data_IF_640801329620
#
_entry.id   IF_640801329620
#
_cell.length_a   1.000
_cell.length_b   1.000
_cell.length_c   1.000
_cell.angle_alpha   90.00
_cell.angle_beta   90.00
_cell.angle_gamma   90.00
#
_symmetry.space_group_name_H-M   'P 1'
#
loop_
_entity.id
_entity.type
_entity.pdbx_description
1 polymer ?
#
# COMPACT_ATOMS: atom_id res chain seq x y z
N UNK A 1 9.83 2.53 13.25
CA UNK A 1 9.31 2.38 12.16
C UNK A 1 11.03 2.41 10.78
N UNK A 2 10.99 1.27 10.41
CA UNK A 2 12.10 1.69 9.42
C UNK A 2 11.60 2.61 8.18
N UNK A 3 11.87 3.34 7.77
CA UNK A 3 12.12 4.52 7.06
C UNK A 3 11.79 3.66 5.21
N UNK A 4 10.95 4.19 5.12
CA UNK A 4 10.96 3.56 3.31
C UNK A 4 12.19 4.03 2.67
N UNK A 5 12.76 5.45 3.14
CA UNK A 5 13.69 5.82 2.72
C UNK A 5 15.07 4.95 2.62
N UNK A 6 15.29 3.81 3.78
CA UNK A 6 16.63 2.92 3.82
C UNK A 6 16.07 1.74 3.40
N UNK A 7 15.21 1.45 2.80
CA UNK A 7 14.81 0.08 1.77
C UNK A 7 15.07 -0.03 0.65
N UNK A 8 15.86 -0.07 -0.09
CA UNK A 8 15.82 -0.51 -2.01
C UNK A 8 14.82 -1.12 -2.36
N UNK A 9 13.60 0.01 -2.32
CA UNK A 9 12.42 -0.25 -2.80
C UNK A 9 12.46 -0.90 -4.68
N UNK A 10 13.99 -1.03 -4.71
CA UNK A 10 14.03 -1.50 -6.71
C UNK A 10 13.93 -2.88 -6.49
N UNK A 11 14.47 -3.89 -5.15
CA UNK A 11 14.47 -5.01 -5.26
C UNK A 11 12.87 -5.90 -5.08
N UNK A 12 11.53 -4.83 -5.54
CA UNK A 12 10.15 -5.57 -4.83
C UNK A 12 9.93 -5.13 -6.15
N UNK A 13 9.44 -6.57 -6.92
CA UNK A 13 8.16 -6.59 -8.16
C UNK A 13 6.79 -5.65 -7.93
N UNK A 14 6.12 -5.37 -6.83
CA UNK A 14 5.04 -5.15 -6.93
C UNK A 14 5.36 -4.09 -5.67
N UNK A 15 5.18 -3.10 -5.15
CA UNK A 15 4.64 -2.25 -3.92
C UNK A 15 2.93 -2.10 -4.27
N UNK A 16 2.82 -1.85 -2.46
CA UNK A 16 1.19 -1.50 -2.92
C UNK A 16 1.36 -0.52 -1.77
N UNK A 17 0.49 0.97 -2.35
CA UNK A 17 0.46 1.94 -1.68
C UNK A 17 -1.04 1.98 -0.87
N UNK A 18 -1.31 2.21 0.36
CA UNK A 18 -2.61 2.62 0.65
C UNK A 18 -3.49 3.44 0.30
N UNK A 19 -3.26 4.51 0.15
CA UNK A 19 -3.84 5.77 -0.94
C UNK A 19 -2.67 6.38 -1.65
N UNK A 20 -3.46 7.08 -2.97
CA UNK A 20 -3.14 7.72 -3.81
C UNK A 20 -1.72 8.80 -3.45
N UNK A 21 -1.99 9.67 -2.33
CA UNK A 21 -1.10 10.48 -1.61
C UNK A 21 0.75 9.70 -1.24
N UNK A 22 0.39 8.73 -0.66
CA UNK A 22 1.34 7.39 -0.62
C UNK A 22 1.94 7.44 -2.01
N UNK A 23 1.41 6.89 -2.84
CA UNK A 23 2.14 6.37 -4.19
C UNK A 23 2.60 7.99 -4.70
N UNK A 24 2.11 8.94 -4.63
CA UNK A 24 2.30 10.51 -5.29
C UNK A 24 3.98 10.58 -4.57
N UNK A 25 3.89 10.61 -3.39
CA UNK A 25 5.35 10.59 -2.35
C UNK A 25 6.39 9.57 -2.80
N UNK A 26 6.27 8.04 -2.82
CA UNK A 26 7.06 7.33 -3.71
C UNK A 26 7.67 7.58 -4.90
N UNK A 27 6.46 8.09 -5.70
CA UNK A 27 6.83 8.07 -7.28
C UNK A 27 7.84 9.78 -7.36
N UNK A 28 7.69 10.50 -6.38
CA UNK A 28 8.29 11.95 -6.47
C UNK A 28 10.04 11.46 -6.00
N UNK A 29 10.19 10.04 -5.66
CA UNK A 29 11.39 9.82 -4.75
C UNK A 29 12.21 8.97 -5.88
N UNK A 30 11.21 8.11 -5.98
CA UNK A 30 11.54 6.78 -6.81
C UNK A 30 10.63 6.33 -8.38
N UNK A 31 11.14 7.48 -9.34
CA UNK A 31 9.80 7.68 -10.31
C UNK A 31 10.14 5.98 -10.95
N UNK A 32 10.76 5.61 -11.14
CA UNK A 32 11.26 3.50 -11.88
C UNK A 32 10.00 2.77 -11.13
N UNK A 33 9.18 2.94 -10.05
CA UNK A 33 8.31 2.31 -9.65
C UNK A 33 6.59 2.38 -10.50
N UNK A 34 6.97 3.34 -11.47
CA UNK A 34 5.60 3.72 -11.76
C UNK A 34 4.81 3.07 -12.56
N UNK A 35 5.61 1.78 -12.65
CA UNK A 35 4.49 0.54 -13.23
C UNK A 35 4.70 -0.74 -12.05
N UNK A 36 5.42 -0.79 -11.05
CA UNK A 36 5.16 -1.40 -10.21
C UNK A 36 4.36 -0.94 -8.81
N UNK A 37 3.58 0.15 -8.77
CA UNK A 37 2.89 0.60 -7.56
C UNK A 37 1.67 0.22 -7.76
N UNK A 38 0.62 -0.36 -7.01
CA UNK A 38 -0.82 -0.32 -6.94
C UNK A 38 -1.33 0.75 -5.90
N UNK A 39 -2.69 1.10 -5.99
CA UNK A 39 -3.40 1.65 -5.00
C UNK A 39 -4.31 0.90 -4.42
N UNK A 40 -4.43 0.82 -3.64
CA UNK A 40 -5.67 0.35 -2.67
C UNK A 40 -6.54 1.00 -2.18
N UNK A 41 -6.24 2.54 -2.26
CA UNK A 41 -7.45 3.36 -1.44
C UNK A 41 -7.73 3.40 -0.18
N UNK A 42 -7.10 2.27 0.38
CA UNK A 42 -7.78 2.14 1.91
C UNK A 42 -7.73 3.57 2.79
N UNK A 43 -8.41 3.66 3.58
CA UNK A 43 -8.45 4.85 4.67
C UNK A 43 -7.36 4.03 6.21
N UNK A 44 -6.81 5.03 6.40
CA UNK A 44 -5.83 4.48 7.79
C UNK A 44 -6.80 4.54 9.19
N UNK A 45 -6.69 3.35 9.37
CA UNK A 45 -7.71 3.18 10.59
C UNK A 45 -7.09 3.77 12.04
N UNK A 46 -5.89 4.57 11.91
CA UNK A 46 -5.43 5.71 13.28
C UNK A 46 -6.59 6.40 13.58
N UNK A 47 -7.50 7.31 12.67
CA UNK A 47 -8.35 7.99 12.85
C UNK A 47 -9.50 7.75 12.98
N UNK A 48 -9.94 6.59 12.32
CA UNK A 48 -11.63 6.17 12.90
C UNK A 48 -11.81 5.38 13.79
N UNK A 49 -13.19 5.46 14.44
CA UNK A 49 -13.39 5.19 15.61
C UNK A 49 -13.47 3.76 15.72
N UNK A 50 -13.06 3.04 16.67
CA UNK A 50 -13.54 1.61 17.79
C UNK A 50 -14.43 0.65 16.63
N UNK A 51 -13.35 -0.18 15.97
CA UNK A 51 -14.22 -1.60 15.36
C UNK A 51 -14.14 -0.98 13.97
N UNK A 52 -13.58 0.02 13.69
CA UNK A 52 -13.22 0.41 11.83
C UNK A 52 -12.31 -0.79 11.36
N UNK A 53 -11.23 -0.43 12.10
CA UNK A 53 -9.73 -1.14 11.88
C UNK A 53 -10.19 -2.32 11.62
N UNK A 54 -11.09 -3.30 12.41
CA UNK A 54 -11.50 -4.43 11.71
C UNK A 54 -12.50 -4.89 10.53
N UNK A 55 -12.93 -3.57 9.61
CA UNK A 55 -13.70 -3.67 8.76
C UNK A 55 -12.92 -3.57 7.49
N UNK A 56 -11.73 -2.19 8.13
CA UNK A 56 -10.16 -2.46 7.01
C UNK A 56 -9.51 -3.38 7.03
N UNK A 57 -8.84 -4.36 8.32
CA UNK A 57 -8.49 -5.55 8.23
C UNK A 57 -8.92 -6.56 7.37
N UNK A 58 -10.68 -6.68 6.96
CA UNK A 58 -11.57 -7.59 6.40
C UNK A 58 -10.72 -7.18 4.88
N UNK A 59 -11.41 -5.88 4.52
CA UNK A 59 -11.08 -5.48 3.40
C UNK A 59 -9.63 -5.53 2.21
N UNK A 60 -8.54 -5.53 3.52
CA UNK A 60 -7.14 -5.69 3.08
C UNK A 60 -7.07 -7.32 3.31
N UNK A 61 -7.73 -8.01 3.88
CA UNK A 61 -7.52 -9.30 3.49
C UNK A 61 -8.39 -10.28 2.28
N UNK A 62 -9.39 -9.75 1.82
CA UNK A 62 -9.93 -9.97 0.83
C UNK A 62 -9.42 -9.17 -0.49
N UNK A 63 -8.84 -8.00 -0.35
CA UNK A 63 -7.76 -7.56 -1.85
C UNK A 63 -6.52 -8.41 -1.32
N UNK A 64 -5.99 -8.70 -0.73
CA UNK A 64 -4.97 -9.74 -0.82
C UNK A 64 -5.39 -11.15 -2.01
N UNK A 65 -6.38 -11.37 -1.24
CA UNK A 65 -6.65 -12.58 -1.74
C UNK A 65 -6.77 -12.76 -3.66
N UNK A 66 -7.69 -11.33 -3.78
CA UNK A 66 -7.77 -11.44 -5.03
C UNK A 66 -6.37 -10.91 -5.88
N UNK A 67 -5.77 -10.12 -5.57
CA UNK A 67 -4.09 -10.13 -5.49
C UNK A 67 -3.67 -11.55 -6.08
N UNK A 68 -3.55 -12.41 -4.57
CA UNK A 68 -2.72 -13.27 -4.97
C UNK A 68 -3.44 -14.57 -5.99
N UNK A 69 -4.54 -14.21 -6.33
CA UNK A 69 -5.42 -15.30 -7.40
C UNK A 69 -5.19 -14.83 -8.90
N UNK A 70 -4.52 -13.86 -8.91
CA UNK A 70 -4.14 -12.96 -10.13
C UNK A 70 -2.70 -12.87 -10.33
N UNK A 71 -1.77 -13.23 -9.10
CA UNK A 71 -0.16 -13.50 -9.33
C UNK A 71 0.11 -14.89 -9.93
#
# INVERSE_FOLDING_TARGET
>A
PEGIDQNELGDFHLVVAMKEEHKRHLLARHPQLSERIIVWDIDDPLFLPEGYDRKIMEEIKEKVSELSASL
#
